data_IF_025089610391
#
_entry.id   IF_025089610391
#
_cell.length_a   1.000
_cell.length_b   1.000
_cell.length_c   1.000
_cell.angle_alpha   90.00
_cell.angle_beta   90.00
_cell.angle_gamma   90.00
#
_symmetry.space_group_name_H-M   'P 1'
#
loop_
_entity.id
_entity.type
_entity.pdbx_description
1 polymer ?
#
# COMPACT_ATOMS: atom_id res chain seq x y z
N UNK A 1 1.44 6.14 -11.10
CA UNK A 1 1.24 7.37 -10.58
C UNK A 1 0.36 7.57 -9.18
N UNK A 2 1.26 7.97 -8.61
CA UNK A 2 0.16 8.09 -6.91
C UNK A 2 -0.92 9.58 -7.38
N UNK A 3 -1.87 9.22 -6.96
CA UNK A 3 -3.15 9.83 -6.95
C UNK A 3 -3.45 10.51 -5.28
N UNK A 4 -3.38 10.19 -4.29
CA UNK A 4 -3.72 10.51 -2.90
C UNK A 4 -2.80 9.63 -2.08
N UNK A 5 -2.43 10.78 -1.16
CA UNK A 5 -1.84 10.35 -0.18
C UNK A 5 -2.44 10.51 1.01
N UNK A 6 -2.84 9.75 2.39
CA UNK A 6 -3.09 10.09 3.42
C UNK A 6 -2.39 9.93 4.42
N UNK A 7 -2.20 10.99 5.20
CA UNK A 7 -1.88 10.38 6.52
C UNK A 7 -2.48 9.90 7.47
N UNK A 8 -2.59 8.93 8.46
CA UNK A 8 -3.35 8.70 9.56
C UNK A 8 -2.80 8.59 10.59
N UNK A 9 -1.50 8.80 10.79
CA UNK A 9 -0.84 8.88 12.00
C UNK A 9 0.24 9.53 12.14
N UNK A 10 1.10 10.05 12.84
CA UNK A 10 2.16 11.03 13.16
C UNK A 10 2.69 11.11 14.58
N UNK A 11 4.01 10.66 14.82
CA UNK A 11 4.86 10.87 15.66
C UNK A 11 6.21 11.34 15.10
N UNK A 12 6.84 11.62 16.20
CA UNK A 12 8.62 11.93 15.71
C UNK A 12 9.68 10.76 15.47
N UNK A 13 8.97 9.71 15.78
CA UNK A 13 9.79 8.35 15.05
C UNK A 13 9.06 7.26 14.03
N UNK A 14 7.79 7.78 14.23
CA UNK A 14 6.87 6.90 13.08
C UNK A 14 5.87 7.61 12.45
N UNK A 15 5.38 7.62 11.12
CA UNK A 15 4.14 7.46 10.80
C UNK A 15 3.47 7.02 9.35
N UNK A 16 2.46 6.74 9.77
CA UNK A 16 1.69 6.13 8.55
C UNK A 16 0.80 6.29 7.83
N UNK A 17 0.75 6.19 6.65
CA UNK A 17 0.36 6.85 5.56
C UNK A 17 -0.44 5.73 4.52
N UNK A 18 -1.80 5.99 4.12
CA UNK A 18 -2.77 5.60 2.96
C UNK A 18 -1.99 6.29 1.67
N UNK A 19 -1.68 5.36 0.69
CA UNK A 19 -1.39 5.75 -0.91
C UNK A 19 -2.13 5.12 -1.87
N UNK A 20 -3.03 5.88 -2.59
CA UNK A 20 -3.90 5.56 -3.33
C UNK A 20 -3.22 6.12 -5.21
N UNK A 21 -3.25 4.93 -5.78
CA UNK A 21 -2.94 5.42 -7.19
C UNK A 21 -3.04 4.49 -8.41
N UNK A 22 -2.62 4.82 -9.53
CA UNK A 22 -2.53 4.00 -10.66
C UNK A 22 -1.21 3.16 -10.99
N UNK A 23 -1.22 1.92 -11.64
CA UNK A 23 0.09 1.39 -12.10
C UNK A 23 0.00 1.42 -13.44
N UNK A 24 0.74 1.42 -14.61
CA UNK A 24 0.72 0.93 -16.12
C UNK A 24 1.77 -0.47 -15.47
N UNK A 25 1.52 -1.40 -16.50
CA UNK A 25 2.39 -2.42 -16.18
C UNK A 25 2.40 -3.14 -17.81
N UNK A 26 3.58 -3.12 -18.32
CA UNK A 26 4.31 -4.10 -19.66
C UNK A 26 4.33 -5.21 -19.58
N UNK A 27 4.19 -6.12 -20.38
CA UNK A 27 4.86 -7.14 -20.75
C UNK A 27 5.72 -7.63 -21.52
N UNK A 28 7.05 -7.76 -20.97
CA UNK A 28 7.74 -7.70 -21.86
C UNK A 28 8.69 -9.02 -21.97
N UNK A 29 9.76 -9.37 -23.11
CA UNK A 29 10.23 -10.68 -22.95
C UNK A 29 11.37 -10.68 -21.84
N UNK A 30 11.89 -11.71 -21.49
CA UNK A 30 13.14 -11.71 -20.74
C UNK A 30 14.26 -11.02 -21.04
N UNK A 31 14.81 -11.12 -22.23
CA UNK A 31 15.62 -9.62 -22.92
C UNK A 31 15.25 -8.52 -22.46
N UNK A 32 14.04 -8.68 -22.41
CA UNK A 32 13.12 -6.88 -21.48
C UNK A 32 12.62 -6.14 -23.20
N UNK A 33 12.17 -6.87 -24.03
CA UNK A 33 12.17 -6.45 -25.32
C UNK A 33 10.74 -6.39 -25.07
N UNK A 34 9.72 -4.76 -25.46
CA UNK A 34 8.43 -4.96 -25.15
C UNK A 34 7.44 -5.60 -26.19
N UNK A 35 6.15 -6.17 -25.55
CA UNK A 35 5.26 -7.06 -25.79
C UNK A 35 4.15 -6.49 -26.17
N UNK A 36 3.85 -5.96 -24.71
CA UNK A 36 2.14 -5.11 -24.40
C UNK A 36 2.12 -4.04 -23.53
N UNK A 37 1.66 -3.30 -23.44
CA UNK A 37 0.70 -2.49 -22.45
C UNK A 37 -0.19 -3.53 -21.88
N UNK A 38 -0.49 -3.65 -20.30
CA UNK A 38 -1.37 -4.38 -19.46
C UNK A 38 -2.37 -3.41 -19.12
N UNK A 39 -3.74 -3.64 -18.79
CA UNK A 39 -4.62 -3.29 -18.38
C UNK A 39 -4.24 -2.38 -16.76
N UNK A 40 -4.48 -0.42 -16.71
CA UNK A 40 -4.05 -0.18 -16.13
C UNK A 40 -4.69 -0.74 -14.59
N UNK A 41 -4.01 -1.01 -13.45
CA UNK A 41 -4.25 -1.11 -12.38
C UNK A 41 -4.44 0.00 -11.44
N UNK A 42 -5.18 -0.19 -10.22
CA UNK A 42 -5.11 0.52 -9.25
C UNK A 42 -4.65 0.21 -8.13
N UNK A 43 -4.00 0.70 -7.18
CA UNK A 43 -3.75 0.10 -6.00
C UNK A 43 -3.93 0.80 -4.76
N UNK A 44 -3.96 0.23 -3.96
CA UNK A 44 -3.97 0.73 -2.20
C UNK A 44 -3.51 -0.01 -1.44
N UNK A 45 -2.47 1.32 -1.11
CA UNK A 45 -1.54 0.62 0.14
C UNK A 45 -1.33 1.31 1.67
N UNK A 46 -1.44 0.53 2.71
CA UNK A 46 -0.97 1.50 3.76
C UNK A 46 0.34 1.49 3.63
N UNK A 47 1.19 2.38 4.25
CA UNK A 47 2.87 2.55 4.28
C UNK A 47 2.97 2.85 5.95
N UNK A 48 4.19 2.32 6.51
CA UNK A 48 4.61 2.52 7.84
C UNK A 48 6.04 2.55 8.04
N UNK A 49 6.51 3.99 8.15
CA UNK A 49 7.87 4.50 7.94
C UNK A 49 8.29 4.66 9.32
N UNK A 50 9.41 4.94 9.97
CA UNK A 50 10.16 4.71 11.12
C UNK A 50 10.97 5.96 10.61
N UNK A 51 11.72 7.00 11.42
CA UNK A 51 12.61 7.63 11.71
C UNK A 51 14.24 6.98 11.68
N UNK A 52 14.88 6.75 11.21
CA UNK A 52 16.56 6.60 11.61
C UNK A 52 17.12 6.96 10.99
N UNK A 53 18.35 7.55 11.79
CA UNK A 53 19.62 8.67 11.31
C UNK A 53 18.81 9.57 10.15
N UNK A 54 17.93 10.22 10.86
CA UNK A 54 16.94 11.32 10.36
C UNK A 54 16.95 11.63 8.91
N UNK A 55 16.24 9.98 8.78
CA UNK A 55 15.12 9.49 7.89
C UNK A 55 14.09 8.66 7.43
N UNK A 56 13.15 9.12 7.15
CA UNK A 56 12.37 7.79 7.10
C UNK A 56 12.24 6.72 5.68
N UNK A 57 12.51 5.70 6.83
CA UNK A 57 12.64 4.39 6.04
C UNK A 57 11.24 3.39 5.92
N UNK A 58 10.73 2.78 5.31
CA UNK A 58 9.52 1.66 5.13
C UNK A 58 9.85 1.09 5.80
N UNK A 59 8.95 0.75 6.97
CA UNK A 59 9.13 -0.17 8.04
C UNK A 59 8.53 -1.41 7.67
N UNK A 60 6.72 -0.84 7.25
CA UNK A 60 6.02 -2.12 6.75
C UNK A 60 4.95 -1.81 5.63
N UNK A 61 4.47 -2.18 4.52
CA UNK A 61 3.79 -1.54 3.47
C UNK A 61 2.65 -3.02 2.92
N UNK A 62 1.88 -2.66 3.24
CA UNK A 62 0.59 -3.67 2.69
C UNK A 62 -0.30 -3.42 1.81
N UNK A 63 -1.03 -4.32 0.64
CA UNK A 63 -1.95 -4.22 -0.27
C UNK A 63 -3.04 -4.40 -0.09
N UNK A 64 -3.92 -3.42 0.01
CA UNK A 64 -5.34 -3.40 0.57
C UNK A 64 -6.49 -3.20 -0.89
N UNK A 65 -5.56 -3.43 -2.26
CA UNK A 65 -6.70 -3.40 -3.16
C UNK A 65 -7.91 -4.30 -3.78
N UNK A 66 -7.29 -5.51 -3.04
CA UNK A 66 -8.90 -6.35 -3.13
C UNK A 66 -8.65 -6.57 -1.48
N UNK A 67 -9.75 -5.57 -0.92
CA UNK A 67 -10.02 -5.90 0.31
C UNK A 67 -10.47 -7.15 0.94
N UNK A 68 -11.16 -8.09 0.00
CA UNK A 68 -11.19 -9.09 0.91
C UNK A 68 -10.71 -10.48 1.01
N UNK A 69 -9.45 -9.99 0.04
CA UNK A 69 -8.40 -10.87 -0.39
C UNK A 69 -6.90 -10.21 1.08
N UNK A 70 -7.38 -9.08 1.37
CA UNK A 70 -6.49 -8.23 2.23
C UNK A 70 -6.61 -8.95 3.80
N UNK A 71 -8.25 -8.89 4.27
CA UNK A 71 -8.61 -9.20 4.86
C UNK A 71 -8.47 -10.70 5.46
N UNK A 72 -8.48 -11.39 4.66
CA UNK A 72 -8.38 -12.97 4.71
C UNK A 72 -6.91 -12.93 4.77
N UNK A 73 -5.89 -12.44 3.81
CA UNK A 73 -4.21 -12.55 4.11
C UNK A 73 -4.03 -11.85 5.63
N UNK A 74 -4.04 -10.68 6.06
CA UNK A 74 -4.21 -10.06 7.49
C UNK A 74 -3.96 -11.36 8.61
N UNK A 75 -5.03 -12.20 8.42
CA UNK A 75 -4.96 -13.29 9.86
C UNK A 75 -3.39 -14.20 9.42
N UNK A 76 -2.52 -14.11 8.72
CA UNK A 76 -1.67 -15.13 8.20
C UNK A 76 -0.17 -14.10 8.11
N UNK A 77 -0.43 -12.29 8.42
CA UNK A 77 0.91 -11.56 9.00
C UNK A 77 1.28 -12.01 10.42
N UNK A 78 2.49 -11.98 9.88
CA UNK A 78 3.23 -11.99 11.97
C UNK A 78 2.89 -11.14 12.94
N UNK A 79 2.94 -11.57 13.93
CA UNK A 79 2.45 -10.41 15.08
C UNK A 79 3.63 -8.89 14.78
N UNK A 80 4.72 -9.07 14.59
CA UNK A 80 5.63 -7.88 14.55
C UNK A 80 4.74 -6.80 13.68
N UNK A 81 4.68 -7.58 12.58
CA UNK A 81 4.11 -6.52 11.09
C UNK A 81 2.33 -5.98 11.71
N UNK A 82 1.68 -7.05 11.89
CA UNK A 82 0.65 -6.62 12.83
C UNK A 82 0.44 -4.91 13.82
N UNK A 83 1.24 -5.77 14.95
CA UNK A 83 1.86 -4.51 15.90
C UNK A 83 2.17 -2.91 15.11
N UNK A 84 3.28 -3.33 14.04
CA UNK A 84 3.63 -2.07 12.97
C UNK A 84 2.84 -1.63 12.39
N UNK A 85 1.49 -1.98 11.68
CA UNK A 85 0.53 -1.55 10.63
C UNK A 85 -0.53 -1.24 11.66
N UNK A 86 -1.03 -1.80 12.54
CA UNK A 86 -1.98 -1.46 13.40
C UNK A 86 -3.51 -2.16 12.48
N UNK A 87 -4.64 -2.13 12.65
CA UNK A 87 -5.77 -3.09 12.72
C UNK A 87 -6.29 -2.60 11.00
N UNK A 88 -5.26 -3.51 10.30
CA UNK A 88 -5.92 -3.03 8.91
C UNK A 88 -7.33 -3.50 8.00
N UNK A 89 -8.19 -4.45 9.09
CA UNK A 89 -9.33 -4.21 8.62
C UNK A 89 -10.24 -3.11 8.65
N UNK A 90 -9.82 -2.13 10.07
CA UNK A 90 -10.86 -0.95 10.09
C UNK A 90 -9.95 0.42 9.00
N UNK A 91 -9.25 0.14 8.44
CA UNK A 91 -8.44 1.00 7.83
C UNK A 91 -8.85 0.61 6.54
N UNK A 92 -9.00 -0.82 5.98
CA UNK A 92 -9.20 -1.58 5.09
C UNK A 92 -11.05 -0.45 4.60
N UNK A 93 -11.84 -0.83 5.38
CA UNK A 93 -13.29 -0.07 5.58
C UNK A 93 -13.62 0.86 5.51
N UNK A 94 -12.97 1.78 6.36
CA UNK A 94 -12.87 3.30 6.18
C UNK A 94 -11.96 3.96 5.45
N UNK A 95 -11.15 3.36 4.82
CA UNK A 95 -10.31 4.51 3.49
C UNK A 95 -10.27 3.63 2.33
N UNK A 96 -11.59 2.46 2.37
CA UNK A 96 -11.14 1.64 0.43
C UNK A 96 -11.68 2.66 -0.27
N UNK A 97 -12.77 3.70 -0.51
CA UNK A 97 -12.90 4.48 -1.28
C UNK A 97 -11.82 5.32 -1.54
N UNK A 98 -10.56 5.34 -2.64
CA UNK A 98 -9.82 6.31 -2.42
C UNK A 98 -10.41 7.98 -3.51
N UNK A 99 -11.47 7.99 -3.52
CA UNK A 99 -12.24 8.90 -4.37
C UNK A 99 -11.77 8.66 -5.97
N UNK A 100 -11.29 7.63 -6.22
CA UNK A 100 -10.76 7.39 -7.71
C UNK A 100 -12.12 6.32 -8.07
N UNK A 101 -13.25 7.03 -8.56
CA UNK A 101 -14.15 6.59 -9.87
C UNK A 101 -12.98 5.77 -10.90
N UNK A 102 -13.59 4.47 -10.90
CA UNK A 102 -12.46 3.64 -12.79
C UNK A 102 -13.57 4.40 -13.78
#
# INVERSE_FOLDING_TARGET
>A
DLKEVRVLEYAPLQFKAIGCGQMNLAEVTSGGAYIRTLPRRTFKKIYVFNREDDMWKLAAAYDFTDPDGAIRDWSYVLDWERDLIGPLPDYVHEHYSCGLHD
#
